data_IF_215082067308
#
_entry.id   IF_215082067308
#
_cell.length_a   1.000
_cell.length_b   1.000
_cell.length_c   1.000
_cell.angle_alpha   90.00
_cell.angle_beta   90.00
_cell.angle_gamma   90.00
#
_symmetry.space_group_name_H-M   'P 1'
#
loop_
_entity.id
_entity.type
_entity.pdbx_description
1 polymer ?
#
# COMPACT_ATOMS: atom_id res chain seq x y z
N UNK A 1 4.31 16.93 -26.97
CA UNK A 1 4.48 16.64 -26.81
C UNK A 1 4.17 15.98 -26.67
N UNK A 2 3.81 15.73 -26.35
CA UNK A 2 3.87 15.08 -26.04
C UNK A 2 4.04 14.46 -25.46
N UNK A 3 4.42 14.74 -25.31
CA UNK A 3 4.60 14.35 -24.60
C UNK A 3 4.24 14.13 -24.11
N UNK A 4 4.65 14.66 -23.34
CA UNK A 4 4.52 13.75 -22.53
C UNK A 4 3.85 13.51 -21.97
N UNK A 5 3.17 14.02 -22.08
CA UNK A 5 2.31 12.87 -21.97
C UNK A 5 2.48 11.60 -22.55
N UNK A 6 3.02 11.75 -22.93
CA UNK A 6 3.10 10.30 -23.34
C UNK A 6 3.92 9.56 -23.09
N UNK A 7 4.80 10.07 -22.68
CA UNK A 7 5.30 9.69 -22.68
C UNK A 7 5.08 9.00 -21.91
N UNK A 8 5.58 9.05 -21.14
CA UNK A 8 4.87 8.39 -20.33
C UNK A 8 4.92 7.18 -20.42
N UNK A 9 3.98 7.13 -21.08
CA UNK A 9 3.60 6.03 -21.01
C UNK A 9 4.64 5.28 -21.45
N UNK A 10 5.43 5.18 -21.84
CA UNK A 10 5.87 4.32 -22.18
C UNK A 10 6.72 3.60 -20.72
N UNK A 11 6.33 4.01 -19.64
CA UNK A 11 6.82 3.03 -18.56
C UNK A 11 6.04 2.11 -18.78
N UNK A 12 6.13 0.49 -18.79
CA UNK A 12 5.45 -0.58 -18.52
C UNK A 12 4.84 -0.80 -16.86
N UNK A 13 5.97 0.23 -16.37
CA UNK A 13 5.77 -0.32 -14.71
C UNK A 13 4.66 0.66 -14.72
N UNK A 14 4.45 1.80 -15.42
CA UNK A 14 3.43 2.78 -14.90
C UNK A 14 2.29 2.34 -15.29
N UNK A 15 2.18 1.48 -16.26
CA UNK A 15 0.86 1.12 -16.65
C UNK A 15 0.36 -0.23 -15.60
N UNK A 16 1.46 -0.96 -15.47
CA UNK A 16 0.90 -2.00 -14.71
C UNK A 16 0.57 -1.57 -13.21
N UNK A 17 0.41 -0.52 -12.79
CA UNK A 17 0.47 -0.43 -11.15
C UNK A 17 -0.65 1.47 -11.52
N UNK A 18 -1.66 1.69 -10.79
CA UNK A 18 -1.77 2.79 -10.74
C UNK A 18 -2.50 2.59 -9.24
N UNK A 19 -2.20 4.13 -8.71
CA UNK A 19 -1.78 4.06 -7.22
C UNK A 19 -2.50 5.89 -7.37
N UNK A 20 -3.40 6.04 -6.28
CA UNK A 20 -4.36 7.34 -5.80
C UNK A 20 -4.13 7.53 -4.29
N UNK A 21 -3.71 8.71 -4.22
CA UNK A 21 -4.30 9.43 -2.30
C UNK A 21 -4.87 9.37 -2.38
N UNK A 22 -6.17 9.27 -1.60
CA UNK A 22 -7.21 9.92 -1.02
C UNK A 22 -7.38 10.97 0.01
N UNK A 23 -7.78 11.32 0.01
CA UNK A 23 -7.74 12.31 1.81
C UNK A 23 -9.58 12.07 1.83
N UNK A 24 -10.25 11.40 2.76
CA UNK A 24 -11.41 10.65 2.86
C UNK A 24 -11.92 11.47 4.21
N UNK A 25 -11.31 12.73 4.81
CA UNK A 25 -11.53 13.17 6.04
C UNK A 25 -11.46 12.64 7.67
N UNK A 26 -11.87 13.22 8.27
CA UNK A 26 -11.20 12.93 9.62
C UNK A 26 -9.81 11.96 9.80
N UNK A 27 -8.89 12.84 9.25
CA UNK A 27 -7.87 12.02 9.65
C UNK A 27 -7.66 10.30 8.76
N UNK A 28 -8.27 10.23 7.62
CA UNK A 28 -8.19 8.76 7.28
C UNK A 28 -7.70 9.31 5.73
N UNK A 29 -6.33 8.60 5.10
CA UNK A 29 -6.24 8.79 3.81
C UNK A 29 -5.31 7.66 3.58
N UNK A 30 -6.09 7.20 2.02
CA UNK A 30 -6.69 6.24 1.13
C UNK A 30 -5.30 5.92 0.00
N UNK A 31 -4.84 4.71 0.37
CA UNK A 31 -3.64 4.33 -0.90
C UNK A 31 -4.58 3.74 -1.40
N UNK A 32 -4.79 3.85 -2.77
CA UNK A 32 -6.06 3.20 -3.74
C UNK A 32 -5.04 2.64 -4.73
N UNK A 33 -4.90 1.75 -4.96
CA UNK A 33 -3.84 0.44 -6.28
C UNK A 33 -4.45 -0.22 -6.63
N UNK A 34 -4.36 -0.25 -8.03
CA UNK A 34 -5.11 -1.37 -9.14
C UNK A 34 -3.75 -1.36 -10.07
N UNK A 35 -3.67 -2.83 -9.93
CA UNK A 35 -2.75 -3.69 -10.89
C UNK A 35 -1.77 -4.72 -10.13
N UNK A 36 -0.39 -4.35 -10.71
CA UNK A 36 0.11 -5.57 -10.02
C UNK A 36 1.39 -5.43 -9.26
N UNK A 37 1.88 -5.29 -8.03
CA UNK A 37 2.63 -5.05 -7.38
C UNK A 37 4.28 -5.57 -7.10
N UNK A 38 5.16 -5.53 -8.16
CA UNK A 38 6.47 -6.20 -7.91
C UNK A 38 7.46 -5.67 -8.11
N UNK A 39 8.81 -6.75 -8.72
CA UNK A 39 9.64 -5.80 -8.42
C UNK A 39 10.19 -4.60 -8.80
N UNK A 40 9.35 -4.12 -10.19
CA UNK A 40 9.69 -2.90 -11.05
C UNK A 40 8.72 -1.74 -10.23
N UNK A 41 7.66 -2.11 -10.10
CA UNK A 41 6.23 -1.63 -9.08
C UNK A 41 6.72 -1.26 -8.00
N UNK A 42 7.14 -2.15 -6.87
CA UNK A 42 7.14 -1.97 -5.66
C UNK A 42 7.99 -0.88 -5.22
N UNK A 43 8.70 -0.12 -5.90
CA UNK A 43 9.24 0.91 -5.50
C UNK A 43 8.66 2.32 -5.66
N UNK A 44 7.55 2.23 -6.26
CA UNK A 44 6.81 4.01 -6.59
C UNK A 44 5.58 3.27 -5.63
N UNK A 45 4.89 1.81 -5.29
CA UNK A 45 4.29 1.63 -4.27
C UNK A 45 4.80 2.34 -3.17
N UNK A 46 6.31 1.71 -2.35
CA UNK A 46 6.67 2.82 -1.62
C UNK A 46 6.77 4.08 -1.44
N UNK A 47 6.79 4.77 -2.16
CA UNK A 47 7.02 6.09 -2.23
C UNK A 47 5.91 6.50 -1.97
N UNK A 48 5.07 6.28 -2.61
CA UNK A 48 3.29 6.21 -2.48
C UNK A 48 2.85 6.00 -0.80
N UNK A 49 3.61 5.16 -0.71
CA UNK A 49 2.74 4.92 1.01
C UNK A 49 3.56 5.78 2.07
N UNK A 50 5.12 6.41 1.63
CA UNK A 50 5.66 7.03 2.68
C UNK A 50 5.07 9.15 2.50
N UNK A 51 4.45 9.16 0.91
CA UNK A 51 3.92 10.12 1.09
C UNK A 51 2.55 10.63 1.85
N UNK A 52 1.79 9.37 2.05
CA UNK A 52 0.69 8.90 2.98
C UNK A 52 1.15 9.41 4.15
N UNK A 53 1.82 8.73 4.48
CA UNK A 53 2.33 9.03 5.72
C UNK A 53 2.82 10.47 6.49
N UNK A 54 3.34 11.14 5.47
CA UNK A 54 3.72 12.46 5.47
C UNK A 54 3.17 12.99 6.48
N UNK A 55 1.52 12.91 6.19
CA UNK A 55 0.38 13.91 6.63
C UNK A 55 0.07 13.23 7.66
N UNK A 56 0.73 12.50 8.54
CA UNK A 56 0.40 11.78 9.76
C UNK A 56 -1.26 11.91 10.19
N UNK A 57 -1.63 10.97 9.30
CA UNK A 57 -2.66 10.56 9.58
C UNK A 57 -3.35 9.84 10.52
N UNK A 58 -4.42 9.75 11.13
CA UNK A 58 -5.05 8.84 12.19
C UNK A 58 -5.15 7.40 11.56
N UNK A 59 -5.50 7.35 10.21
CA UNK A 59 -5.24 6.06 9.68
C UNK A 59 -5.45 6.03 8.13
N UNK A 60 -4.59 5.10 8.13
CA UNK A 60 -4.16 5.08 6.92
C UNK A 60 -4.82 3.47 6.13
N UNK A 61 -5.44 3.58 4.98
CA UNK A 61 -6.26 2.19 4.56
C UNK A 61 -5.42 2.24 3.02
N UNK A 62 -4.61 0.94 2.88
CA UNK A 62 -4.07 0.64 1.82
C UNK A 62 -4.54 -0.21 1.22
N UNK A 63 -5.66 0.18 0.30
CA UNK A 63 -6.67 -0.73 -0.41
C UNK A 63 -6.34 -1.16 -1.82
N UNK A 64 -5.86 -2.42 -1.48
CA UNK A 64 -5.49 -3.70 -2.86
C UNK A 64 -6.74 -4.64 -3.36
N UNK A 65 -7.89 -3.97 -2.77
CA UNK A 65 -8.68 -4.36 -3.69
C UNK A 65 -9.19 -4.90 -4.89
N UNK A 66 -8.42 -4.09 -5.65
CA UNK A 66 -7.96 -4.08 -7.29
C UNK A 66 -6.45 -4.61 -7.62
N UNK A 67 -5.82 -5.11 -6.69
CA UNK A 67 -4.30 -5.38 -6.98
C UNK A 67 -4.19 -7.27 -7.18
N UNK A 68 -3.87 -7.54 -8.49
CA UNK A 68 -4.35 -8.92 -8.86
C UNK A 68 -2.97 -9.36 -8.78
N UNK A 69 -1.91 -9.17 -8.00
CA UNK A 69 -0.68 -9.68 -7.70
C UNK A 69 0.42 -9.04 -6.65
N UNK A 70 0.82 -9.30 -5.57
CA UNK A 70 1.99 -8.42 -4.50
C UNK A 70 3.13 -9.94 -4.42
N UNK A 71 4.37 -8.80 -4.85
CA UNK A 71 5.42 -10.22 -4.46
C UNK A 71 6.14 -9.29 -2.98
N UNK A 72 7.00 -10.23 -2.33
CA UNK A 72 7.72 -9.87 -1.23
C UNK A 72 8.29 -8.38 -1.00
N UNK A 73 8.41 -8.08 -2.37
CA UNK A 73 9.34 -6.46 -2.38
C UNK A 73 8.13 -5.56 -1.81
N UNK A 74 6.89 -5.72 -2.41
CA UNK A 74 5.42 -5.32 -1.95
C UNK A 74 5.16 -5.30 -0.82
N UNK A 75 5.38 -6.30 -0.27
CA UNK A 75 4.84 -6.80 1.04
C UNK A 75 6.01 -6.15 2.31
N UNK A 76 7.34 -5.97 1.51
CA UNK A 76 8.46 -5.45 2.48
C UNK A 76 7.79 -3.96 2.36
N UNK A 77 7.73 -3.33 2.02
CA UNK A 77 7.29 -1.65 1.88
C UNK A 77 6.28 -2.06 2.87
N UNK A 78 5.23 -2.49 2.73
CA UNK A 78 4.07 -2.43 3.27
C UNK A 78 4.42 -3.03 5.16
N UNK A 79 5.16 -4.05 5.31
CA UNK A 79 5.71 -3.58 6.67
C UNK A 79 6.50 -2.95 6.63
N UNK A 80 7.31 -2.02 6.33
CA UNK A 80 8.20 -0.90 6.61
C UNK A 80 7.15 0.47 6.33
N UNK A 81 5.96 0.21 5.57
CA UNK A 81 5.27 1.15 6.37
C UNK A 81 4.41 1.30 7.68
N UNK A 82 3.98 0.21 7.88
CA UNK A 82 3.08 0.29 9.18
C UNK A 82 4.46 0.35 10.26
N UNK A 83 5.65 -0.18 9.92
CA UNK A 83 6.38 0.19 11.36
C UNK A 83 6.87 1.55 11.37
N UNK A 84 6.29 2.25 10.46
CA UNK A 84 6.81 4.02 10.28
C UNK A 84 4.79 4.71 10.99
N UNK A 85 4.49 4.49 10.85
CA UNK A 85 2.98 4.72 11.23
C UNK A 85 2.98 5.56 12.91
N UNK A 86 2.66 6.25 13.37
CA UNK A 86 2.99 7.61 14.30
C UNK A 86 2.19 6.63 15.74
N UNK A 87 2.49 6.84 16.86
CA UNK A 87 1.48 6.34 17.62
C UNK A 87 0.59 6.65 17.97
N UNK A 88 -0.81 5.46 17.94
CA UNK A 88 -1.84 5.90 18.14
C UNK A 88 -2.83 5.57 16.93
N UNK A 89 -1.91 5.83 15.87
CA UNK A 89 -2.45 5.53 14.60
C UNK A 89 -2.29 4.23 13.96
N UNK A 90 -2.93 4.07 12.94
CA UNK A 90 -3.21 2.95 12.70
C UNK A 90 -2.79 2.17 10.65
N UNK A 91 -2.30 1.21 10.47
CA UNK A 91 -2.43 1.27 9.13
C UNK A 91 -3.07 -0.26 9.14
N UNK A 92 -4.37 0.34 7.59
CA UNK A 92 -5.25 -1.30 7.40
C UNK A 92 -4.43 -1.89 6.27
N UNK A 93 -4.99 -3.05 5.39
CA UNK A 93 -4.85 -3.23 4.29
C UNK A 93 -6.15 -3.80 4.37
N UNK A 94 -6.59 -3.72 2.91
CA UNK A 94 -7.71 -4.51 2.14
C UNK A 94 -7.56 -5.31 1.13
N UNK A 95 -7.52 -6.36 0.97
CA UNK A 95 -7.36 -7.01 0.04
C UNK A 95 -8.58 -8.19 -0.71
N UNK A 96 -8.87 -8.34 -1.81
CA UNK A 96 -9.60 -9.43 -2.24
C UNK A 96 -8.94 -10.35 -2.67
N UNK A 97 -8.27 -10.50 -3.44
CA UNK A 97 -7.56 -11.57 -4.00
C UNK A 97 -7.35 -12.96 -3.55
N UNK A 98 -7.42 -13.91 -3.68
CA UNK A 98 -7.18 -14.70 -2.46
C UNK A 98 -5.32 -14.84 -2.58
N UNK A 99 -4.39 -14.64 -4.23
CA UNK A 99 -3.06 -14.34 -4.16
C UNK A 99 -2.72 -14.17 -3.02
N UNK A 100 -3.27 -12.27 -2.84
CA UNK A 100 -2.99 -11.37 -2.25
C UNK A 100 -2.58 -11.23 -1.33
N UNK A 101 -3.88 -11.95 -0.71
CA UNK A 101 -4.66 -12.43 0.60
C UNK A 101 -3.43 -12.84 1.49
N UNK A 102 -3.07 -14.48 0.14
CA UNK A 102 -2.27 -15.61 1.31
C UNK A 102 -0.52 -14.70 1.38
N UNK A 103 -0.45 -13.78 0.55
CA UNK A 103 0.93 -13.34 0.21
C UNK A 103 1.06 -12.44 1.96
N UNK A 104 -0.40 -11.86 2.25
CA UNK A 104 -0.45 -11.09 3.25
C UNK A 104 -0.04 -11.74 4.21
N UNK A 105 -0.62 -12.92 4.31
CA UNK A 105 -1.08 -13.77 5.19
C UNK A 105 0.45 -14.41 5.77
N UNK A 106 0.94 -14.66 5.01
CA UNK A 106 2.06 -15.65 4.94
C UNK A 106 3.42 -14.40 5.82
N UNK A 107 3.35 -13.02 4.99
CA UNK A 107 4.03 -12.50 5.53
C UNK A 107 3.81 -11.79 7.38
N UNK A 108 2.30 -11.85 7.42
CA UNK A 108 2.21 -11.83 8.93
C UNK A 108 1.79 -10.89 9.03
N UNK A 109 1.47 -9.97 8.03
CA UNK A 109 0.36 -8.26 7.63
C UNK A 109 -0.52 -8.55 8.57
N UNK A 110 -1.44 -9.57 9.11
CA UNK A 110 -2.40 -9.25 9.35
C UNK A 110 -2.27 -9.74 11.00
N UNK A 111 -1.83 -10.51 10.84
CA UNK A 111 -1.22 -11.10 12.07
C UNK A 111 -0.44 -9.86 13.11
N UNK A 112 0.29 -9.45 12.45
CA UNK A 112 1.01 -8.21 13.07
C UNK A 112 0.16 -6.90 13.61
N UNK A 113 -0.75 -6.90 13.04
CA UNK A 113 -2.17 -5.59 12.99
C UNK A 113 -2.90 -6.91 14.48
N UNK A 114 -2.77 -7.57 14.58
CA UNK A 114 -3.76 -8.45 15.67
C UNK A 114 -3.18 -8.15 16.76
N UNK A 115 -1.67 -8.53 16.84
CA UNK A 115 -0.32 -8.70 17.74
C UNK A 115 -0.64 -7.17 18.38
N UNK A 116 -0.56 -6.47 17.56
CA UNK A 116 -0.95 -5.39 18.19
C UNK A 116 -2.26 -4.39 19.26
N UNK A 117 -3.06 -5.41 19.13
CA UNK A 117 -3.92 -5.10 20.49
C UNK A 117 -3.84 -5.19 21.49
N UNK A 118 -4.03 -4.03 22.08
CA UNK A 118 -2.53 -4.05 23.64
C UNK A 118 -3.69 -5.08 24.27
N UNK A 119 -3.03 -5.22 25.43
CA UNK A 119 -3.50 -6.28 26.47
C UNK A 119 -3.82 -7.81 25.42
N UNK A 120 -3.39 -7.69 24.80
CA UNK A 120 -3.30 -8.94 24.16
C UNK A 120 -1.53 -9.39 24.90
N UNK A 121 -1.51 -8.58 24.97
CA UNK A 121 -0.35 -9.20 25.21
C UNK A 121 -0.03 -9.75 26.47
#
# INVERSE_FOLDING_TARGET
>A
MLSERERPAKRPDSSLLRIRLLDEGEGICRVECAGEIDIQTAPRFGEELAKALEKAPCRVIVDLRQVSRIDSVGVRHLLDARAGVAVGSKLEVQATDPRVRMMLEIAGVERERARSIPGVR
#
